data_IF_324285570998
#
_entry.id   IF_324285570998
#
_cell.length_a   1.000
_cell.length_b   1.000
_cell.length_c   1.000
_cell.angle_alpha   90.00
_cell.angle_beta   90.00
_cell.angle_gamma   90.00
#
_symmetry.space_group_name_H-M   'P 1'
#
loop_
_entity.id
_entity.type
_entity.pdbx_description
1 polymer ?
#
# COMPACT_ATOMS: atom_id res chain seq x y z
N UNK A 1 23.37 -10.46 -21.25
CA UNK A 1 21.84 -11.97 -21.40
C UNK A 1 21.53 -12.08 -19.94
N UNK A 2 21.27 -11.51 -19.09
CA UNK A 2 20.45 -11.73 -17.49
C UNK A 2 18.91 -11.32 -17.47
N UNK A 3 18.03 -12.12 -17.75
CA UNK A 3 16.96 -11.36 -17.86
C UNK A 3 16.05 -11.54 -16.14
N UNK A 4 15.96 -10.63 -15.43
CA UNK A 4 15.44 -10.37 -13.98
C UNK A 4 13.83 -10.54 -14.65
N UNK A 5 13.87 -11.93 -14.19
CA UNK A 5 11.58 -11.70 -14.04
C UNK A 5 11.40 -10.58 -12.93
N UNK A 6 10.50 -9.50 -13.73
CA UNK A 6 9.52 -8.74 -12.32
C UNK A 6 8.61 -9.02 -12.00
N UNK A 7 8.28 -9.72 -10.99
CA UNK A 7 7.34 -10.02 -10.49
C UNK A 7 6.57 -9.22 -9.80
N UNK A 8 5.19 -9.08 -10.09
CA UNK A 8 3.95 -7.64 -10.16
C UNK A 8 3.59 -7.72 -8.77
N UNK A 9 3.71 -6.57 -7.52
CA UNK A 9 2.93 -6.26 -6.05
C UNK A 9 2.41 -5.03 -6.38
N UNK A 10 0.78 -4.85 -6.23
CA UNK A 10 0.69 -3.35 -6.00
C UNK A 10 1.11 -2.41 -4.78
N UNK A 11 2.20 -1.13 -5.16
CA UNK A 11 2.80 -0.14 -4.00
C UNK A 11 1.87 0.00 -3.22
N UNK A 12 3.03 -0.43 -2.17
CA UNK A 12 3.27 0.64 -0.54
C UNK A 12 4.04 1.42 -1.05
N UNK A 13 2.85 2.93 -0.33
CA UNK A 13 3.39 3.73 -0.35
C UNK A 13 4.44 3.96 1.00
N UNK A 14 5.66 3.83 1.69
CA UNK A 14 6.34 4.16 2.53
C UNK A 14 6.08 5.53 2.93
N UNK A 15 5.11 6.10 4.17
CA UNK A 15 5.51 7.55 4.44
C UNK A 15 6.90 7.52 5.18
N UNK A 16 7.72 7.96 4.46
CA UNK A 16 8.96 8.71 5.19
C UNK A 16 8.40 10.01 6.78
N UNK A 17 7.93 10.03 7.34
CA UNK A 17 7.30 10.90 8.36
C UNK A 17 8.19 10.64 9.51
N UNK A 18 9.34 11.24 9.47
CA UNK A 18 9.82 11.26 10.75
C UNK A 18 9.63 12.57 12.02
N UNK A 19 8.31 12.13 12.24
CA UNK A 19 8.02 12.48 13.76
C UNK A 19 8.34 11.99 15.16
N UNK A 20 9.33 12.29 15.79
CA UNK A 20 9.97 11.58 17.32
C UNK A 20 8.48 12.37 17.82
N UNK A 21 7.43 11.65 18.71
CA UNK A 21 7.45 11.94 20.17
C UNK A 21 6.94 10.94 21.20
N UNK A 22 7.73 10.54 22.06
CA UNK A 22 7.24 10.14 23.92
C UNK A 22 5.89 9.14 24.00
N UNK A 23 6.65 8.33 24.39
CA UNK A 23 6.27 7.14 25.48
C UNK A 23 5.25 7.16 25.73
N UNK A 24 4.57 5.22 26.04
CA UNK A 24 3.74 5.06 27.21
C UNK A 24 3.62 3.62 27.03
N UNK A 25 4.68 3.29 28.03
CA UNK A 25 4.24 1.63 28.63
C UNK A 25 3.08 0.92 29.13
N UNK A 26 3.09 -0.48 28.63
CA UNK A 26 1.44 -1.18 29.20
C UNK A 26 2.17 -2.94 28.50
N UNK A 27 2.75 -3.66 29.27
CA UNK A 27 2.68 -4.91 29.12
C UNK A 27 1.28 -5.33 29.49
N UNK A 28 0.86 -6.54 28.61
CA UNK A 28 0.24 -7.27 28.85
C UNK A 28 0.31 -8.67 27.84
N UNK A 29 0.80 -9.58 28.11
CA UNK A 29 1.22 -10.90 27.60
C UNK A 29 -0.04 -11.51 27.22
N UNK A 30 -0.09 -11.92 25.81
CA UNK A 30 -1.27 -13.13 25.66
C UNK A 30 -0.29 -14.11 24.43
N UNK A 31 0.01 -14.93 24.61
CA UNK A 31 0.83 -16.18 23.90
C UNK A 31 -0.52 -16.49 23.13
N UNK A 32 -0.05 -16.42 21.97
CA UNK A 32 -1.03 -17.00 20.87
C UNK A 32 -0.51 -17.91 19.78
N UNK A 33 0.16 -18.92 20.08
CA UNK A 33 0.81 -19.91 18.85
C UNK A 33 -0.29 -20.24 17.78
N UNK A 34 0.20 -20.35 16.47
CA UNK A 34 -0.24 -21.68 15.23
C UNK A 34 -1.19 -20.86 14.71
N UNK A 35 -0.49 -20.98 13.54
CA UNK A 35 -1.41 -20.57 12.09
C UNK A 35 -0.19 -20.52 10.93
N UNK A 36 1.01 -21.20 10.75
CA UNK A 36 1.63 -20.95 9.44
C UNK A 36 0.52 -21.34 8.32
N UNK A 37 -0.07 -20.64 7.92
CA UNK A 37 -0.75 -20.60 6.20
C UNK A 37 -0.18 -19.39 5.29
N UNK A 38 1.19 -19.68 4.90
CA UNK A 38 1.61 -18.75 4.02
C UNK A 38 1.08 -19.47 2.52
N UNK A 39 -0.17 -19.00 2.35
CA UNK A 39 -1.01 -18.75 1.35
C UNK A 39 -0.18 -17.63 0.03
N UNK A 40 0.94 -17.85 -0.49
CA UNK A 40 2.00 -17.13 -2.09
C UNK A 40 0.49 -16.93 -2.45
N UNK A 41 -0.32 -16.14 -2.12
CA UNK A 41 -0.91 -15.18 -3.01
C UNK A 41 -0.46 -14.18 -4.07
N UNK A 42 -0.33 -15.16 -5.24
CA UNK A 42 0.00 -14.00 -6.36
C UNK A 42 -1.52 -13.64 -6.88
N UNK A 43 -1.99 -12.65 -5.93
CA UNK A 43 -3.14 -11.74 -6.76
C UNK A 43 -2.81 -10.39 -6.96
N UNK A 44 -2.58 -10.27 -8.25
CA UNK A 44 -2.79 -8.81 -9.96
C UNK A 44 -3.56 -7.78 -9.03
N UNK A 45 -3.32 -7.31 -7.64
CA UNK A 45 -3.57 -5.46 -7.16
C UNK A 45 -5.15 -5.97 -7.11
N UNK A 46 -5.83 -7.01 -6.96
CA UNK A 46 -7.47 -6.80 -7.35
C UNK A 46 -8.11 -6.09 -6.32
N UNK A 47 -8.01 -6.91 -5.11
CA UNK A 47 -8.73 -6.08 -3.56
C UNK A 47 -7.19 -5.92 -2.23
N UNK A 48 -7.86 -5.61 -1.60
CA UNK A 48 -6.46 -5.49 -0.41
C UNK A 48 -6.20 -6.88 -0.02
N UNK A 49 -4.85 -6.59 0.22
CA UNK A 49 -4.16 -7.85 0.79
C UNK A 49 -3.35 -7.64 1.78
N UNK A 50 -3.61 -8.59 3.10
CA UNK A 50 -2.65 -8.67 4.44
C UNK A 50 -1.23 -8.82 3.86
N UNK A 51 -0.63 -7.46 4.59
CA UNK A 51 0.88 -7.60 5.02
C UNK A 51 1.77 -8.36 5.69
N UNK A 52 2.74 -9.15 5.42
CA UNK A 52 3.46 -10.17 6.30
C UNK A 52 3.23 -9.29 7.78
N UNK A 53 3.78 -10.00 8.47
CA UNK A 53 3.38 -9.66 9.94
C UNK A 53 4.87 -8.67 10.22
N UNK A 54 6.15 -9.35 9.79
CA UNK A 54 7.25 -8.31 10.21
C UNK A 54 6.66 -6.67 9.64
N UNK A 55 6.41 -6.29 8.68
CA UNK A 55 5.40 -4.96 7.71
C UNK A 55 4.77 -4.54 8.65
N UNK A 56 3.62 -5.15 8.91
CA UNK A 56 2.63 -4.77 9.69
C UNK A 56 3.08 -3.85 11.03
N UNK A 57 3.78 -4.70 11.77
CA UNK A 57 4.55 -4.58 13.38
C UNK A 57 5.56 -3.21 13.07
N UNK A 58 5.97 -2.99 11.74
CA UNK A 58 6.75 -1.95 11.69
C UNK A 58 6.02 -0.01 11.67
N UNK A 59 4.90 -0.28 11.68
CA UNK A 59 3.72 0.47 11.30
C UNK A 59 4.04 1.77 10.10
N UNK A 60 4.77 1.80 9.71
CA UNK A 60 5.48 2.77 8.87
C UNK A 60 4.73 2.77 7.37
N UNK A 61 3.76 1.89 7.22
CA UNK A 61 2.93 1.64 6.27
C UNK A 61 1.82 1.89 6.35
N UNK A 62 0.73 2.78 5.12
CA UNK A 62 -0.74 2.58 5.15
C UNK A 62 -1.37 1.60 3.98
N UNK A 63 -1.60 0.32 4.61
CA UNK A 63 -2.46 -0.46 3.80
C UNK A 63 -3.84 -0.84 3.61
N UNK A 64 -4.52 0.48 2.80
CA UNK A 64 -5.74 0.60 2.13
C UNK A 64 -6.81 -0.59 1.73
N UNK A 65 -7.53 -0.91 2.66
CA UNK A 65 -8.73 -1.76 2.80
C UNK A 65 -9.74 -1.66 1.94
N UNK A 66 -9.48 -2.14 0.52
CA UNK A 66 -9.97 -1.88 -0.35
C UNK A 66 -10.88 -2.94 -1.16
N UNK A 67 -12.25 -3.21 -1.43
CA UNK A 67 -12.91 -4.42 -1.60
C UNK A 67 -13.11 -4.15 -3.32
N UNK A 68 -12.62 -2.95 -4.23
CA UNK A 68 -12.43 -2.89 -5.83
C UNK A 68 -11.15 -2.99 -5.81
N UNK A 69 -11.38 -3.10 -7.40
CA UNK A 69 -9.56 -3.13 -8.45
C UNK A 69 -9.10 -1.87 -8.20
N UNK A 70 -9.27 -1.01 -7.25
CA UNK A 70 -8.54 0.54 -7.14
C UNK A 70 -7.62 1.00 -6.23
N UNK A 71 -6.63 -0.25 -5.82
CA UNK A 71 -5.41 -0.71 -5.24
C UNK A 71 -4.86 0.44 -5.42
N UNK A 72 -4.49 0.86 -6.57
CA UNK A 72 -3.38 2.22 -7.05
C UNK A 72 -3.73 3.07 -6.83
N UNK A 73 -5.02 3.78 -6.89
CA UNK A 73 -5.60 4.50 -6.58
C UNK A 73 -5.70 4.93 -5.35
N UNK A 74 -6.10 3.76 -4.10
CA UNK A 74 -6.06 3.92 -2.96
C UNK A 74 -4.94 4.52 -2.21
N UNK A 75 -4.10 3.72 -2.98
CA UNK A 75 -2.64 3.76 -2.78
C UNK A 75 -2.19 5.10 -2.33
N UNK A 76 -2.09 5.58 -3.38
CA UNK A 76 -1.72 6.98 -3.87
C UNK A 76 -2.49 8.07 -2.72
N UNK A 77 -3.75 8.21 -2.93
CA UNK A 77 -5.07 8.97 -1.92
C UNK A 77 -4.00 8.46 -0.63
N UNK A 78 -3.84 7.64 -0.23
CA UNK A 78 -3.48 7.38 1.28
C UNK A 78 -2.20 9.14 1.45
N UNK A 79 -1.70 9.02 0.82
CA UNK A 79 -0.62 9.86 1.05
C UNK A 79 -1.07 11.22 1.79
N UNK A 80 -2.12 11.52 1.57
CA UNK A 80 -3.42 12.78 2.11
C UNK A 80 -4.04 12.31 3.55
N UNK A 81 -4.39 10.85 3.95
CA UNK A 81 -5.06 10.47 5.01
C UNK A 81 -4.65 10.62 6.32
N UNK A 82 -5.13 10.82 6.88
CA UNK A 82 -4.26 11.74 8.38
C UNK A 82 -5.50 11.11 9.42
N UNK A 83 -5.26 11.23 10.95
CA UNK A 83 -6.05 10.60 11.79
C UNK A 83 -5.73 9.14 12.05
N UNK A 84 -6.29 8.54 13.02
CA UNK A 84 -7.25 6.85 13.40
C UNK A 84 -7.30 6.47 12.58
N UNK A 85 -6.97 5.17 11.79
CA UNK A 85 -7.93 3.92 11.02
C UNK A 85 -7.41 4.48 9.07
N UNK A 86 -6.45 4.97 9.45
CA UNK A 86 -5.90 5.53 7.98
C UNK A 86 -6.00 3.99 6.67
N UNK A 87 -5.70 2.89 7.16
CA UNK A 87 -6.74 2.02 6.70
C UNK A 87 -7.81 1.62 5.51
N UNK A 88 -8.67 2.21 6.39
CA UNK A 88 -10.49 2.21 6.29
C UNK A 88 -10.66 3.07 5.41
N UNK A 89 -10.83 2.61 4.05
CA UNK A 89 -11.18 3.56 3.07
C UNK A 89 -12.77 4.26 3.35
N UNK A 90 -12.86 5.44 3.24
CA UNK A 90 -14.05 6.41 3.24
C UNK A 90 -14.13 7.68 2.89
N UNK A 91 -14.74 8.63 3.70
CA UNK A 91 -14.61 10.12 3.46
C UNK A 91 -13.04 10.70 3.54
N UNK A 92 -12.49 10.18 4.52
CA UNK A 92 -10.55 10.70 4.58
C UNK A 92 -10.15 10.04 3.31
N UNK A 93 -10.47 9.40 2.30
CA UNK A 93 -10.20 9.36 0.95
C UNK A 93 -10.74 10.21 -0.22
N UNK A 94 -12.49 9.27 0.17
CA UNK A 94 -13.38 10.18 -0.80
C UNK A 94 -12.79 11.83 -1.40
N UNK A 95 -12.45 12.59 -0.37
CA UNK A 95 -12.60 14.10 -0.59
C UNK A 95 -11.09 14.47 -0.80
N UNK A 96 -10.13 13.46 -1.46
CA UNK A 96 -8.94 13.26 -2.29
C UNK A 96 -9.10 13.32 -3.58
N UNK A 97 -10.17 12.78 -4.16
CA UNK A 97 -10.02 12.23 -5.63
C UNK A 97 -9.85 13.09 -6.41
N UNK A 98 -9.70 14.38 -6.78
CA UNK A 98 -9.61 15.34 -7.49
C UNK A 98 -8.12 15.72 -7.63
N UNK A 99 -7.58 15.37 -6.64
CA UNK A 99 -6.10 15.54 -6.12
C UNK A 99 -5.25 14.89 -7.50
N UNK A 100 -5.52 14.13 -7.77
CA UNK A 100 -4.52 13.42 -9.05
C UNK A 100 -5.53 13.10 -10.51
N UNK A 101 -5.08 13.00 -11.69
CA UNK A 101 -5.58 12.63 -12.62
C UNK A 101 -5.29 11.41 -12.79
N UNK A 102 -6.48 9.96 -12.81
CA UNK A 102 -6.61 8.96 -12.98
C UNK A 102 -6.89 8.20 -13.99
N UNK A 103 -6.98 9.29 -15.27
CA UNK A 103 -7.75 8.93 -16.80
C UNK A 103 -7.18 8.28 -17.53
N UNK A 104 -7.66 7.20 -18.34
CA UNK A 104 -7.08 6.35 -18.75
C UNK A 104 -5.73 5.45 -18.55
N UNK A 105 -6.12 5.14 -17.33
CA UNK A 105 -5.41 3.92 -16.53
C UNK A 105 -6.52 2.66 -16.62
N UNK A 106 -6.04 1.48 -16.72
CA UNK A 106 -7.01 0.54 -16.46
C UNK A 106 -6.76 -0.10 -15.30
N UNK A 107 -8.10 -0.76 -14.50
CA UNK A 107 -8.28 -1.38 -13.31
C UNK A 107 -8.05 -2.78 -13.00
N UNK A 108 -7.52 -3.50 -12.32
CA UNK A 108 -6.21 -2.99 -11.67
C UNK A 108 -5.00 -2.25 -12.26
N UNK A 109 -4.65 -1.32 -12.10
CA UNK A 109 -3.43 -0.44 -13.07
C UNK A 109 -2.32 -1.31 -13.30
N UNK A 110 -1.54 -1.95 -14.48
CA UNK A 110 -0.54 -2.50 -14.42
C UNK A 110 0.66 -1.39 -13.78
N UNK A 111 2.01 -2.52 -13.38
CA UNK A 111 3.00 -1.32 -13.68
C UNK A 111 3.51 -0.58 -14.54
N UNK A 112 3.49 -0.94 -15.90
CA UNK A 112 3.58 -0.69 -17.15
C UNK A 112 2.49 0.60 -17.55
N UNK A 113 2.00 1.24 -16.38
CA UNK A 113 0.68 2.73 -16.71
C UNK A 113 0.92 3.28 -15.76
N UNK A 114 1.72 3.03 -14.74
CA UNK A 114 2.38 3.66 -13.78
C UNK A 114 3.08 5.12 -13.85
N UNK A 115 4.26 5.39 -15.51
CA UNK A 115 4.44 5.72 -16.36
C UNK A 115 3.83 6.61 -16.77
N UNK A 116 2.17 6.35 -17.13
CA UNK A 116 1.08 6.95 -17.84
C UNK A 116 0.68 7.87 -16.37
N UNK A 117 0.75 7.17 -15.08
CA UNK A 117 -0.21 8.25 -14.11
C UNK A 117 1.44 9.38 -13.96
N UNK A 118 2.40 9.14 -13.71
CA UNK A 118 3.33 9.95 -13.36
C UNK A 118 3.20 11.44 -14.60
N UNK A 119 3.35 10.83 -15.90
CA UNK A 119 3.17 12.20 -17.38
C UNK A 119 2.01 12.64 -16.85
N UNK A 120 1.16 12.19 -16.50
CA UNK A 120 -0.57 13.01 -16.23
C UNK A 120 -0.09 14.02 -14.73
N UNK A 121 0.73 13.31 -13.80
CA UNK A 121 0.86 14.66 -12.50
C UNK A 121 2.09 14.60 -12.29
N UNK A 122 2.69 15.60 -13.51
CA UNK A 122 4.47 16.00 -13.28
C UNK A 122 5.21 16.19 -11.99
N UNK A 123 4.36 16.41 -11.12
CA UNK A 123 5.06 16.59 -9.68
C UNK A 123 4.69 15.63 -8.57
N UNK A 124 4.28 14.40 -9.23
CA UNK A 124 4.24 13.19 -8.63
C UNK A 124 4.92 12.09 -9.00
N UNK A 125 6.02 11.45 -8.15
CA UNK A 125 7.37 10.25 -8.56
C UNK A 125 6.62 9.16 -7.66
N UNK A 126 6.12 8.01 -8.65
CA UNK A 126 5.94 6.72 -7.50
C UNK A 126 6.79 5.77 -7.51
N UNK A 127 7.68 5.08 -5.97
CA UNK A 127 8.38 4.20 -6.52
C UNK A 127 7.42 2.66 -6.08
N UNK A 128 7.92 1.43 -6.21
CA UNK A 128 7.34 -0.01 -6.36
C UNK A 128 8.50 -0.27 -5.68
N UNK A 129 8.36 -1.16 -4.80
CA UNK A 129 8.96 -2.22 -4.46
C UNK A 129 8.06 -3.74 -4.05
N UNK A 130 8.74 -4.49 -4.40
CA UNK A 130 8.70 -5.99 -4.33
C UNK A 130 8.48 -6.43 -2.79
N UNK A 131 7.94 -7.69 -2.49
CA UNK A 131 8.70 -8.43 -0.88
C UNK A 131 8.71 -9.94 -1.36
N UNK A 132 10.04 -10.45 -1.42
CA UNK A 132 10.70 -10.96 -1.63
C UNK A 132 10.75 -12.14 -0.33
N UNK A 133 10.10 -13.44 -0.25
CA UNK A 133 10.01 -14.37 0.71
C UNK A 133 11.53 -14.77 0.95
N UNK A 134 12.07 -14.66 2.16
CA UNK A 134 13.45 -15.13 3.02
C UNK A 134 12.88 -16.37 3.18
#
# INVERSE_FOLDING_TARGET
MLGAGYSNLPGCIQNNDNENNGRGAGDENIESEEGERDQVMERNGETYISLPGEIQRKRGTINPQNKDRHCFKWSVLAKHVTGRNRCRIGNNYHQHFEKYDFSGLSFPTPLSEVKIFERKNPSVSINVYGLEKN
#
